data_IF_912271032529
#
_entry.id   IF_912271032529
#
_cell.length_a   1.000
_cell.length_b   1.000
_cell.length_c   1.000
_cell.angle_alpha   90.00
_cell.angle_beta   90.00
_cell.angle_gamma   90.00
#
_symmetry.space_group_name_H-M   'P 1'
#
loop_
_entity.id
_entity.type
_entity.pdbx_description
1 polymer ?
#
# COMPACT_ATOMS: atom_id res chain seq x y z
N UNK A 1 9.51 2.88 22.81
CA UNK A 1 8.44 2.58 22.28
C UNK A 1 8.85 1.40 21.46
N UNK A 2 7.60 0.24 21.61
CA UNK A 2 7.47 -0.60 20.82
C UNK A 2 6.54 -0.11 19.49
N UNK A 3 6.78 0.23 18.24
CA UNK A 3 6.13 0.18 17.14
C UNK A 3 5.10 -0.76 17.22
N UNK A 4 3.87 -0.59 17.20
CA UNK A 4 2.76 -1.56 17.24
C UNK A 4 2.65 -1.50 15.40
N UNK A 5 3.15 -2.74 15.17
CA UNK A 5 2.96 -2.83 14.02
C UNK A 5 1.60 -3.20 13.25
N UNK A 6 0.42 -1.81 13.34
CA UNK A 6 -0.51 -2.23 13.23
C UNK A 6 -1.14 -2.93 11.66
N UNK A 7 -1.25 -3.91 11.74
CA UNK A 7 -2.06 -4.94 10.57
C UNK A 7 -3.55 -4.49 9.92
N UNK A 8 -4.08 -4.02 9.20
CA UNK A 8 -5.32 -3.62 8.60
C UNK A 8 -5.76 -4.80 7.35
N UNK A 9 -6.97 -5.38 7.45
CA UNK A 9 -7.51 -5.88 6.31
C UNK A 9 -7.88 -5.23 5.25
N UNK A 10 -7.38 -5.52 4.20
CA UNK A 10 -7.17 -4.34 2.90
C UNK A 10 -7.54 -5.45 1.33
N UNK A 11 -8.26 -4.96 0.67
CA UNK A 11 -8.31 -5.30 -0.86
C UNK A 11 -7.06 -5.76 -1.85
N UNK A 12 -5.82 -7.19 -1.75
CA UNK A 12 -4.97 -7.35 -2.20
C UNK A 12 -4.98 -7.88 -3.77
N UNK A 13 -6.16 -8.05 -4.00
CA UNK A 13 -6.42 -8.24 -5.59
C UNK A 13 -6.41 -6.28 -6.11
N UNK A 14 -7.01 -5.73 -5.62
CA UNK A 14 -6.81 -3.99 -6.17
C UNK A 14 -5.99 -4.12 -6.30
N UNK A 15 -4.69 -3.71 -5.03
CA UNK A 15 -3.37 -3.59 -5.05
C UNK A 15 -2.58 -4.54 -6.50
N UNK A 16 -2.80 -5.78 -6.12
CA UNK A 16 -1.95 -6.66 -6.99
C UNK A 16 -2.61 -6.47 -8.28
N UNK A 17 -3.51 -5.96 -8.92
CA UNK A 17 -3.74 -5.89 -10.91
C UNK A 17 -3.41 -4.65 -10.85
N UNK A 18 -3.44 -3.37 -9.37
CA UNK A 18 -2.51 -2.11 -9.97
C UNK A 18 -1.09 -2.41 -10.09
N UNK A 19 -0.17 -2.98 -9.49
CA UNK A 19 1.30 -3.30 -9.26
C UNK A 19 1.19 -3.92 -10.61
N UNK A 20 0.57 -4.68 -11.27
CA UNK A 20 0.42 -5.57 -12.54
C UNK A 20 0.88 -4.47 -13.66
N UNK A 21 -0.20 -3.28 -13.75
CA UNK A 21 -0.63 -2.29 -14.82
C UNK A 21 0.20 -1.47 -14.80
N UNK A 22 0.84 -1.30 -13.49
CA UNK A 22 1.98 -0.27 -13.69
C UNK A 22 3.27 -0.24 -13.52
N UNK A 23 3.86 -1.65 -13.16
CA UNK A 23 4.69 -1.71 -13.27
C UNK A 23 5.40 -2.02 -14.84
N UNK A 24 4.05 -2.07 -15.38
CA UNK A 24 4.53 -2.36 -17.26
C UNK A 24 5.08 -0.53 -17.50
N UNK A 25 4.71 0.15 -17.19
CA UNK A 25 5.18 1.82 -17.68
C UNK A 25 6.74 1.22 -17.18
N UNK A 26 7.47 0.81 -16.36
CA UNK A 26 8.77 1.14 -15.94
C UNK A 26 9.92 -0.51 -16.53
N UNK A 27 11.01 -0.06 -16.79
CA UNK A 27 12.18 -0.60 -17.19
C UNK A 27 12.55 -2.14 -16.35
N UNK A 28 12.31 -1.84 -15.07
CA UNK A 28 12.52 -2.74 -14.28
C UNK A 28 11.70 -2.33 -12.96
N UNK A 29 11.74 -3.81 -12.07
CA UNK A 29 10.26 -4.17 -11.03
C UNK A 29 11.19 -2.95 -9.80
N UNK A 30 12.72 -2.53 -10.03
CA UNK A 30 13.40 -1.57 -8.98
C UNK A 30 13.05 -0.33 -9.57
N UNK A 31 12.79 0.23 -10.51
CA UNK A 31 12.45 1.11 -11.16
C UNK A 31 11.52 1.83 -10.56
N UNK A 32 10.19 0.99 -10.72
CA UNK A 32 8.94 0.66 -10.24
C UNK A 32 9.05 1.03 -8.91
N UNK A 33 9.81 0.39 -8.16
CA UNK A 33 10.02 0.49 -6.76
C UNK A 33 10.65 1.49 -5.90
N UNK A 34 11.34 2.31 -6.68
CA UNK A 34 12.45 3.29 -6.30
C UNK A 34 11.04 4.75 -6.79
N UNK A 35 10.13 4.86 -7.58
CA UNK A 35 9.37 5.41 -7.92
C UNK A 35 7.99 5.57 -6.73
N UNK A 36 7.67 4.05 -6.66
CA UNK A 36 6.42 4.29 -5.35
C UNK A 36 6.92 4.32 -3.91
N UNK A 37 8.60 4.27 -3.80
CA UNK A 37 9.01 5.03 -2.59
C UNK A 37 8.60 3.32 -1.30
N UNK A 38 8.95 2.07 -2.18
CA UNK A 38 8.58 0.80 -1.54
C UNK A 38 9.11 0.08 -1.71
N UNK A 39 9.94 -1.15 -0.90
CA UNK A 39 11.03 -1.61 -1.14
C UNK A 39 10.50 -2.56 -2.18
N UNK A 40 11.27 -2.64 -3.18
CA UNK A 40 10.83 -4.36 -4.52
C UNK A 40 10.34 -5.80 -3.89
N UNK A 41 10.67 -5.60 -2.81
CA UNK A 41 10.52 -7.25 -2.24
C UNK A 41 8.84 -7.25 -1.53
N UNK A 42 8.36 -5.94 -1.19
CA UNK A 42 7.13 -5.83 -0.26
C UNK A 42 6.10 -5.80 -1.35
N UNK A 43 6.81 -4.97 -2.56
CA UNK A 43 5.71 -4.97 -3.80
C UNK A 43 5.55 -5.95 -4.22
N UNK A 44 6.85 -6.67 -4.33
CA UNK A 44 6.93 -8.17 -5.20
C UNK A 44 6.29 -8.89 -4.32
N UNK A 45 6.03 -9.33 -2.69
CA UNK A 45 4.89 -10.35 -1.93
C UNK A 45 3.46 -9.70 -2.36
N UNK A 46 3.25 -8.29 -2.44
CA UNK A 46 1.64 -7.98 -2.36
C UNK A 46 0.97 -8.63 -3.91
N UNK A 47 1.98 -8.14 -4.85
CA UNK A 47 1.78 -8.48 -6.11
C UNK A 47 1.76 -10.67 -6.39
N UNK A 48 2.15 -11.18 -5.32
CA UNK A 48 1.98 -12.65 -4.97
C UNK A 48 1.07 -13.13 -4.35
N UNK A 49 0.54 -12.18 -3.66
CA UNK A 49 -0.92 -11.90 -2.66
C UNK A 49 -0.40 -13.12 -1.20
N UNK A 50 1.25 -12.73 -0.91
CA UNK A 50 1.79 -13.32 -0.16
C UNK A 50 1.98 -12.35 1.19
N UNK A 51 1.71 -11.40 1.25
CA UNK A 51 1.75 -10.38 2.49
C UNK A 51 0.06 -9.89 2.34
N UNK A 52 -0.77 -9.68 3.28
CA UNK A 52 -2.33 -9.62 3.77
C UNK A 52 -2.05 -8.55 4.47
N UNK A 53 -0.76 -7.47 4.90
CA UNK A 53 -0.70 -6.32 5.70
C UNK A 53 -0.43 -5.41 4.71
N UNK A 54 -0.91 -4.40 5.33
CA UNK A 54 -0.54 -2.89 4.78
C UNK A 54 -0.48 -1.96 5.90
N UNK A 55 1.08 -1.08 6.09
CA UNK A 55 1.35 0.14 7.10
C UNK A 55 0.76 1.05 6.47
N UNK A 56 0.46 1.76 7.29
CA UNK A 56 0.11 3.55 7.11
C UNK A 56 1.08 4.24 6.41
N UNK A 57 2.68 3.78 6.85
CA UNK A 57 3.55 4.62 6.00
C UNK A 57 3.45 4.50 4.46
N UNK A 58 2.90 3.16 4.22
CA UNK A 58 3.05 2.14 2.63
C UNK A 58 1.38 2.86 2.14
N UNK A 59 0.45 2.62 2.91
CA UNK A 59 -0.57 3.54 2.43
C UNK A 59 -0.19 4.96 1.88
N UNK A 60 0.30 6.09 2.56
CA UNK A 60 0.76 7.50 2.44
C UNK A 60 1.52 7.41 0.96
N UNK A 61 2.52 6.45 1.17
CA UNK A 61 3.46 6.51 -0.16
C UNK A 61 2.68 6.20 -1.66
N UNK A 62 1.72 5.44 -1.26
CA UNK A 62 0.40 5.23 -2.43
C UNK A 62 0.09 5.99 -2.52
N UNK A 63 -0.84 6.92 -1.74
CA UNK A 63 -1.62 7.88 -1.88
C UNK A 63 -0.81 9.45 -2.34
N UNK A 64 0.65 9.44 -1.90
CA UNK A 64 1.39 10.21 -3.14
C UNK A 64 1.69 9.78 -4.23
N UNK A 65 2.07 8.85 -4.61
CA UNK A 65 2.19 8.47 -5.97
C UNK A 65 0.99 8.31 -7.18
N UNK A 66 0.12 7.99 -6.41
CA UNK A 66 -0.91 7.95 -7.56
C UNK A 66 -2.22 9.41 -7.05
N UNK A 67 -1.15 10.59 -6.73
CA UNK A 67 -1.63 11.78 -6.37
C UNK A 67 -3.31 11.66 -5.40
N UNK A 68 -3.49 10.88 -4.67
CA UNK A 68 -4.73 10.73 -4.07
C UNK A 68 -4.25 11.37 -2.68
N UNK A 69 -5.65 11.61 -1.81
CA UNK A 69 -5.80 12.04 -0.31
C UNK A 69 -5.22 10.90 -0.05
N UNK A 70 -5.31 10.65 1.36
CA UNK A 70 -4.96 9.69 2.20
C UNK A 70 -6.41 8.67 2.31
N UNK A 71 -7.94 9.46 2.68
CA UNK A 71 -9.10 9.02 2.28
C UNK A 71 -9.36 8.25 0.94
N UNK A 72 -9.27 8.82 0.38
CA UNK A 72 -9.11 8.15 -1.55
C UNK A 72 -8.32 6.96 -1.33
N UNK A 73 -7.31 7.43 -0.88
CA UNK A 73 -6.30 5.54 -1.09
C UNK A 73 -6.76 4.82 -0.39
N UNK A 74 -7.33 5.14 1.27
CA UNK A 74 -7.87 3.90 2.09
C UNK A 74 -8.88 3.41 1.10
N UNK A 75 -10.28 4.21 0.65
CA UNK A 75 -11.19 3.76 -0.05
C UNK A 75 -10.77 3.19 -1.47
N UNK A 76 -9.65 3.51 -2.09
CA UNK A 76 -9.52 2.48 -2.96
C UNK A 76 -8.90 1.11 -2.81
N UNK A 77 -7.92 1.00 -1.06
CA UNK A 77 -7.36 -0.14 -1.13
C UNK A 77 -8.86 -0.92 -0.40
N UNK A 78 -10.02 -0.48 -0.49
CA UNK A 78 -10.97 -1.12 0.18
C UNK A 78 -10.77 -1.36 2.07
N UNK A 79 -10.03 -0.46 2.42
CA UNK A 79 -9.79 -0.36 3.74
C UNK A 79 -10.46 0.04 4.45
N UNK A 80 -11.01 -0.71 5.65
CA UNK A 80 -12.53 -1.00 6.20
C UNK A 80 -12.49 0.57 7.39
N UNK A 81 -13.87 1.00 7.46
CA UNK A 81 -14.02 2.27 7.99
C UNK A 81 -13.06 2.13 9.71
N UNK A 82 -13.28 0.64 10.31
CA UNK A 82 -13.42 0.61 11.48
C UNK A 82 -11.67 0.39 11.87
N UNK A 83 -10.92 0.22 10.99
CA UNK A 83 -9.55 -0.06 10.37
C UNK A 83 -8.40 1.76 10.37
N UNK A 84 -9.87 2.59 10.02
CA UNK A 84 -9.38 4.07 9.72
C UNK A 84 -9.06 4.54 11.24
N UNK A 85 -9.70 4.25 11.84
CA UNK A 85 -10.00 4.68 13.36
C UNK A 85 -8.52 5.00 14.23
N UNK A 86 -8.20 3.17 14.18
CA UNK A 86 -7.10 2.54 14.53
C UNK A 86 -6.14 3.50 13.88
N UNK A 87 -5.97 4.05 12.60
CA UNK A 87 -4.71 4.60 11.98
C UNK A 87 -4.64 6.02 12.39
N UNK A 88 -5.85 6.50 12.86
CA UNK A 88 -5.51 8.09 13.22
C UNK A 88 -5.61 8.22 14.62
N UNK A 89 -5.58 7.35 15.67
CA UNK A 89 -5.65 6.86 17.11
C UNK A 89 -4.02 6.93 17.19
N UNK A 90 -3.19 6.21 16.20
CA UNK A 90 -1.69 6.54 16.71
C UNK A 90 -0.89 7.56 16.64
N UNK A 91 -1.59 8.90 17.13
CA UNK A 91 -0.76 9.80 17.16
C UNK A 91 -0.39 10.39 18.22
#
# INVERSE_FOLDING_TARGET
MKMQINYYPWNTQTLSSWIDTEQARYNSFEDFAQAVEISSQVLWRWKKHLLFDIKLEQIKKLAKYRNLSFVEAVEWLNICKAHLEILEEGK
#
